data_IF_898362496646
#
_entry.id   IF_898362496646
#
_cell.length_a   1.000
_cell.length_b   1.000
_cell.length_c   1.000
_cell.angle_alpha   90.00
_cell.angle_beta   90.00
_cell.angle_gamma   90.00
#
_symmetry.space_group_name_H-M   'P 1'
#
loop_
_entity.id
_entity.type
_entity.pdbx_description
1 polymer ?
#
# COMPACT_ATOMS: atom_id res chain seq x y z
N UNK A 1 -6.09 2.96 11.82
CA UNK A 1 -6.54 4.17 11.83
C UNK A 1 -5.86 4.94 10.64
N UNK A 2 -5.83 5.56 10.02
CA UNK A 2 -6.20 7.35 9.39
C UNK A 2 -6.27 8.47 10.28
N UNK A 3 -5.05 9.15 10.60
CA UNK A 3 -4.85 10.24 11.23
C UNK A 3 -4.32 11.23 10.21
N UNK A 4 -5.24 12.51 10.36
CA UNK A 4 -4.58 14.02 9.20
C UNK A 4 -3.46 14.01 9.95
N UNK A 5 -2.99 14.82 9.05
CA UNK A 5 -1.42 15.67 9.03
C UNK A 5 -1.39 16.69 8.31
N UNK A 6 -1.09 17.90 9.58
CA UNK A 6 -1.29 20.06 9.70
C UNK A 6 -2.21 20.28 9.24
N UNK A 7 -3.74 19.31 9.82
CA UNK A 7 -5.09 19.68 9.21
C UNK A 7 -5.65 19.44 8.24
N UNK A 8 -4.59 18.65 7.27
CA UNK A 8 -4.84 18.50 5.49
C UNK A 8 -6.32 17.51 5.19
N UNK A 9 -6.84 17.78 4.69
CA UNK A 9 -8.03 16.90 3.93
C UNK A 9 -7.70 15.85 3.14
N UNK A 10 -8.03 15.04 3.20
CA UNK A 10 -7.95 13.73 2.26
C UNK A 10 -9.23 13.95 0.46
N UNK A 11 -8.67 14.20 -0.52
CA UNK A 11 -10.20 14.21 -1.02
C UNK A 11 -10.08 13.17 -1.74
N UNK A 12 -10.93 12.21 -1.47
CA UNK A 12 -11.49 11.18 -1.75
C UNK A 12 -12.13 10.44 -3.12
N UNK A 13 -12.01 11.67 -3.87
CA UNK A 13 -12.37 11.89 -5.65
C UNK A 13 -10.78 11.78 -6.44
N UNK A 14 -9.90 11.85 -5.93
CA UNK A 14 -8.49 11.89 -6.25
C UNK A 14 -8.08 10.64 -5.76
N UNK A 15 -6.59 10.27 -6.35
CA UNK A 15 -5.84 9.19 -6.18
C UNK A 15 -5.11 10.02 -4.91
N UNK A 16 -4.33 9.02 -4.11
CA UNK A 16 -3.42 9.20 -3.27
C UNK A 16 -1.79 8.38 -3.88
N UNK A 17 -0.49 8.67 -2.92
CA UNK A 17 0.59 7.61 -2.74
C UNK A 17 0.45 7.67 -1.52
N UNK A 18 0.36 6.43 -1.21
CA UNK A 18 0.59 5.42 -0.06
C UNK A 18 1.98 4.81 -0.64
N UNK A 19 3.23 5.54 0.71
CA UNK A 19 4.30 4.21 0.90
C UNK A 19 4.47 4.07 2.73
N UNK A 20 5.52 3.40 2.65
CA UNK A 20 6.32 3.22 4.62
C UNK A 20 6.39 3.80 5.00
N UNK A 21 6.24 4.75 5.77
CA UNK A 21 7.16 5.54 6.53
C UNK A 21 8.45 4.94 6.96
N UNK A 22 9.60 5.80 6.87
CA UNK A 22 10.19 4.39 7.28
C UNK A 22 11.26 5.60 8.80
N UNK A 23 11.08 6.69 8.66
CA UNK A 23 11.90 7.46 9.57
C UNK A 23 11.16 7.87 11.34
N UNK A 24 9.60 7.62 11.25
CA UNK A 24 8.67 7.53 12.00
C UNK A 24 8.40 6.57 13.02
N UNK A 25 8.48 6.61 14.81
CA UNK A 25 8.03 5.73 15.50
C UNK A 25 6.39 5.63 15.70
N UNK A 26 5.88 4.61 15.66
CA UNK A 26 4.28 4.52 15.53
C UNK A 26 3.43 5.19 13.92
N UNK A 27 4.45 5.16 13.48
CA UNK A 27 3.78 5.79 11.72
C UNK A 27 3.71 4.40 10.90
N UNK A 28 3.02 3.45 10.69
CA UNK A 28 2.83 2.99 9.60
C UNK A 28 3.83 3.28 8.12
N UNK A 29 2.52 3.82 7.65
CA UNK A 29 2.55 4.73 6.55
C UNK A 29 2.15 6.03 6.43
N UNK A 30 2.87 6.56 5.40
CA UNK A 30 2.06 8.23 4.76
C UNK A 30 1.47 7.93 3.28
N UNK A 31 0.70 8.84 3.62
CA UNK A 31 -0.53 9.54 2.82
C UNK A 31 -0.10 10.52 1.87
N UNK A 32 0.23 10.67 0.60
CA UNK A 32 0.60 12.32 0.20
C UNK A 32 -0.50 12.09 -0.93
N UNK A 33 -0.94 14.00 -0.90
CA UNK A 33 -2.14 14.24 -2.21
C UNK A 33 -1.34 14.89 -2.29
N UNK A 34 -1.38 15.31 -3.94
CA UNK A 34 -0.91 16.89 -4.47
C UNK A 34 0.55 17.06 -3.99
N UNK A 35 1.04 16.32 -3.97
CA UNK A 35 2.94 16.77 -3.49
C UNK A 35 2.92 16.67 -2.32
N UNK A 36 2.40 16.98 -1.34
CA UNK A 36 1.94 16.67 0.62
C UNK A 36 1.48 15.09 1.00
N UNK A 37 2.22 15.49 1.73
CA UNK A 37 1.71 14.36 3.06
C UNK A 37 0.62 15.16 3.86
N UNK A 38 -1.05 14.39 3.29
CA UNK A 38 -2.06 14.30 4.02
C UNK A 38 -2.09 13.95 4.92
N UNK A 39 -2.10 12.97 5.56
CA UNK A 39 -2.31 11.30 6.59
C UNK A 39 -1.01 10.79 6.61
N UNK A 40 -1.43 10.11 7.91
CA UNK A 40 -0.37 8.98 8.32
C UNK A 40 -1.51 7.71 9.25
N UNK A 41 -1.03 7.13 9.03
CA UNK A 41 -1.66 5.41 8.89
C UNK A 41 -1.52 4.33 8.70
N UNK A 42 -2.69 3.53 9.46
CA UNK A 42 -2.96 2.25 8.84
C UNK A 42 -4.16 1.68 8.55
N UNK A 43 -4.90 0.44 8.73
CA UNK A 43 -6.20 0.09 8.69
C UNK A 43 -6.89 0.63 7.63
N UNK A 44 -6.62 0.86 6.63
CA UNK A 44 -7.20 0.96 5.56
C UNK A 44 -7.00 0.68 4.38
N UNK A 45 -8.15 0.96 3.23
CA UNK A 45 -7.82 0.21 1.73
C UNK A 45 -7.33 1.22 0.57
N UNK A 46 -6.63 0.57 -0.17
CA UNK A 46 -6.63 1.70 -1.76
C UNK A 46 -6.90 0.43 -2.74
N UNK A 47 -8.05 1.29 -3.13
CA UNK A 47 -8.47 0.58 -4.98
C UNK A 47 -7.69 1.17 -5.83
N UNK A 48 -7.84 0.50 -6.87
CA UNK A 48 -7.79 0.62 -8.59
C UNK A 48 -5.81 1.27 -8.50
N UNK A 49 -5.22 0.25 -7.20
CA UNK A 49 -4.12 0.55 -6.91
C UNK A 49 -2.74 0.16 -8.21
N UNK A 50 -1.92 1.18 -8.54
CA UNK A 50 -0.81 1.16 -9.27
C UNK A 50 0.71 0.87 -8.54
N UNK A 51 1.36 0.29 -8.42
CA UNK A 51 2.58 -0.07 -7.89
C UNK A 51 4.03 0.93 -8.83
N UNK A 52 4.50 2.01 -7.87
CA UNK A 52 5.68 2.73 -8.45
C UNK A 52 6.95 2.53 -7.82
N UNK A 53 7.80 2.12 -8.52
CA UNK A 53 9.14 2.24 -7.97
C UNK A 53 10.14 3.24 -8.86
N UNK A 54 10.60 4.61 -8.59
CA UNK A 54 11.38 5.16 -9.12
C UNK A 54 12.47 4.57 -8.86
N UNK A 55 13.10 4.65 -10.55
CA UNK A 55 14.33 4.00 -10.20
C UNK A 55 15.37 4.75 -10.09
N UNK A 56 15.38 5.78 -10.26
CA UNK A 56 16.68 6.78 -9.41
C UNK A 56 16.78 6.65 -7.98
N UNK A 57 15.58 6.43 -7.17
CA UNK A 57 15.65 5.99 -6.00
C UNK A 57 15.83 4.74 -5.40
N UNK A 58 15.74 3.84 -6.17
CA UNK A 58 16.17 2.11 -6.05
C UNK A 58 17.60 2.17 -6.46
N UNK A 59 18.10 2.65 -7.18
CA UNK A 59 19.73 3.05 -7.84
C UNK A 59 20.46 3.37 -6.62
N UNK A 60 20.15 4.60 -5.70
CA UNK A 60 20.53 5.30 -5.16
C UNK A 60 20.52 4.41 -3.84
N UNK A 61 19.46 3.36 -3.37
CA UNK A 61 18.93 2.81 -2.29
C UNK A 61 20.31 1.44 -2.33
N UNK A 62 20.27 1.23 -3.68
CA UNK A 62 21.31 0.05 -3.39
C UNK A 62 23.01 -0.03 -3.36
N UNK A 63 22.88 1.53 -4.39
CA UNK A 63 24.20 1.78 -4.15
C UNK A 63 24.65 2.48 -2.52
N UNK A 64 24.01 3.57 -2.11
CA UNK A 64 24.44 3.90 -0.80
C UNK A 64 24.31 2.60 0.67
N UNK A 65 23.57 1.62 0.45
CA UNK A 65 22.94 0.56 1.42
C UNK A 65 21.75 1.31 1.92
N UNK A 66 21.72 2.70 2.09
CA UNK A 66 20.45 3.18 3.12
C UNK A 66 19.05 3.01 2.31
N UNK A 67 18.06 3.08 3.45
CA UNK A 67 16.86 3.10 2.49
C UNK A 67 16.11 4.90 2.33
N UNK A 68 15.46 4.64 1.49
CA UNK A 68 14.48 6.37 0.90
C UNK A 68 13.41 5.71 0.57
N UNK A 69 12.64 6.66 0.53
CA UNK A 69 11.21 6.79 -0.63
C UNK A 69 11.25 6.73 -1.50
N UNK A 70 10.82 5.63 -2.43
CA UNK A 70 10.80 5.73 -3.90
C UNK A 70 10.14 4.69 -4.27
N UNK A 71 9.20 4.20 -3.41
CA UNK A 71 7.98 2.80 -4.00
C UNK A 71 6.70 3.00 -3.49
N UNK A 72 5.89 3.18 -4.10
CA UNK A 72 4.51 3.94 -4.00
C UNK A 72 3.49 2.57 -4.22
N UNK A 73 2.39 3.01 -3.82
CA UNK A 73 0.87 2.27 -3.99
C UNK A 73 -0.13 3.16 -4.55
N UNK A 74 -0.35 3.62 -5.34
CA UNK A 74 -1.10 4.80 -5.90
C UNK A 74 -2.82 4.34 -6.00
N UNK A 75 -3.50 4.59 -5.52
CA UNK A 75 -4.95 4.89 -5.52
C UNK A 75 -5.99 4.98 -5.09
N UNK A 76 -7.37 4.98 -4.60
CA UNK A 76 -7.73 5.79 -4.11
C UNK A 76 -8.02 4.83 -2.83
N UNK A 77 -8.25 6.15 -1.43
CA UNK A 77 -8.81 5.35 -0.13
C UNK A 77 -10.45 5.10 -0.48
N UNK A 78 -10.56 4.05 0.79
CA UNK A 78 -11.79 3.38 0.79
C UNK A 78 -11.47 3.61 2.52
N UNK A 79 -12.41 3.62 3.24
CA UNK A 79 -12.89 2.88 4.28
C UNK A 79 -12.23 1.65 4.42
N UNK A 80 -11.89 1.18 5.69
CA UNK A 80 -11.82 -0.41 5.72
C UNK A 80 -12.98 -0.83 5.94
N UNK A 81 -13.41 -2.17 5.13
CA UNK A 81 -14.73 -3.09 5.61
C UNK A 81 -14.30 -4.13 6.76
N UNK A 82 -15.10 -4.53 7.82
CA UNK A 82 -14.29 -5.52 7.90
C UNK A 82 -13.79 -6.44 7.24
N UNK A 83 -12.96 -6.96 7.81
CA UNK A 83 -12.04 -8.22 6.98
C UNK A 83 -11.62 -9.89 7.68
N UNK A 84 -11.12 -10.35 6.81
CA UNK A 84 -11.11 -11.49 8.41
C UNK A 84 -9.40 -11.61 9.14
N UNK A 85 -9.24 -12.12 9.61
CA UNK A 85 -7.81 -11.57 10.63
C UNK A 85 -6.88 -12.31 9.98
N UNK A 86 -6.71 -13.38 8.61
CA UNK A 86 -5.42 -13.73 7.99
C UNK A 86 -5.51 -13.46 6.49
N UNK A 87 -4.43 -12.63 6.64
CA UNK A 87 -4.14 -12.22 4.99
C UNK A 87 -2.40 -12.77 4.62
N UNK A 88 -1.76 -13.75 5.71
CA UNK A 88 -0.56 -13.50 5.07
C UNK A 88 -0.31 -14.13 3.48
N UNK A 89 -1.47 -15.10 3.18
CA UNK A 89 -1.10 -15.20 2.21
C UNK A 89 -0.73 -14.29 0.48
N UNK A 90 -1.98 -13.40 0.75
CA UNK A 90 -1.78 -12.36 0.31
C UNK A 90 -0.95 -10.97 0.29
N UNK A 91 0.26 -11.31 1.16
CA UNK A 91 0.90 -9.95 1.50
C UNK A 91 2.17 -9.40 0.40
N UNK A 92 1.98 -8.27 0.02
CA UNK A 92 2.67 -7.35 -0.71
C UNK A 92 4.08 -7.01 -0.58
N UNK A 93 5.37 -7.39 -0.69
CA UNK A 93 6.86 -6.92 -0.05
C UNK A 93 7.30 -6.30 -1.09
N UNK A 94 7.72 -5.38 -0.45
CA UNK A 94 8.87 -4.77 -1.40
C UNK A 94 10.58 -4.74 -0.78
N UNK A 95 11.45 -5.17 -1.23
CA UNK A 95 12.84 -5.19 -1.06
C UNK A 95 14.17 -4.32 -1.72
N UNK A 96 14.31 -2.94 -1.45
CA UNK A 96 14.97 -2.25 -2.65
C UNK A 96 16.49 -2.49 -2.78
N UNK A 97 17.08 -3.23 -2.29
CA UNK A 97 17.99 -3.91 -1.98
C UNK A 97 17.96 -5.09 -2.89
N UNK A 98 17.17 -5.35 -3.22
CA UNK A 98 17.14 -6.80 -4.45
C UNK A 98 16.16 -6.63 -5.52
N UNK A 99 15.08 -5.54 -5.40
CA UNK A 99 14.19 -5.97 -6.17
C UNK A 99 13.48 -4.46 -6.90
N UNK A 100 13.41 -4.45 -8.05
CA UNK A 100 13.08 -2.94 -8.52
C UNK A 100 11.39 -2.98 -8.65
N UNK A 101 10.71 -3.84 -8.39
CA UNK A 101 8.92 -3.66 -8.43
C UNK A 101 8.45 -4.37 -7.04
N UNK A 102 7.54 -4.42 -6.70
CA UNK A 102 6.56 -4.91 -5.44
C UNK A 102 6.30 -6.36 -6.29
N UNK A 103 6.74 -7.23 -5.06
CA UNK A 103 6.82 -8.77 -5.08
C UNK A 103 5.48 -9.30 -4.61
N UNK A 104 4.53 -10.47 -4.91
CA UNK A 104 3.80 -11.27 -4.19
C UNK A 104 3.98 -12.42 -4.55
N UNK A 105 4.05 -13.54 -3.90
CA UNK A 105 4.30 -15.05 -4.12
C UNK A 105 5.75 -15.39 -4.91
N UNK A 106 6.41 -14.35 -4.76
CA UNK A 106 7.57 -14.56 -5.47
C UNK A 106 7.47 -13.37 -7.21
N UNK A 107 6.40 -13.45 -7.51
CA UNK A 107 6.39 -12.30 -8.58
C UNK A 107 6.15 -11.18 -8.32
N UNK A 108 6.55 -10.43 -9.44
CA UNK A 108 6.54 -8.86 -9.58
C UNK A 108 5.21 -8.87 -10.28
N UNK A 109 4.99 -7.84 -9.35
CA UNK A 109 3.21 -7.01 -9.58
C UNK A 109 3.19 -5.48 -9.76
N UNK A 110 2.49 -5.05 -10.79
CA UNK A 110 2.17 -3.79 -11.20
C UNK A 110 0.71 -3.03 -10.66
N UNK A 111 0.02 -4.01 -10.69
CA UNK A 111 -1.66 -3.33 -9.77
C UNK A 111 -1.79 -4.76 -9.25
N UNK A 112 -2.58 -3.69 -8.59
CA UNK A 112 -4.02 -4.37 -8.51
C UNK A 112 -5.23 -3.66 -7.94
N UNK A 113 -6.61 -4.60 -7.63
CA UNK A 113 -7.76 -3.85 -7.60
C UNK A 113 -7.77 -3.23 -6.41
N UNK A 114 -7.73 -3.80 -5.07
CA UNK A 114 -7.48 -3.54 -3.93
C UNK A 114 -6.56 -4.08 -2.48
N UNK A 115 -6.28 -3.12 -1.83
CA UNK A 115 -4.78 -3.00 -1.33
C UNK A 115 -5.32 -3.10 0.14
N UNK A 116 -5.30 -3.80 1.10
CA UNK A 116 -5.72 -3.71 2.64
C UNK A 116 -4.07 -3.18 3.14
N UNK A 117 -3.91 -2.11 4.20
CA UNK A 117 -2.87 -1.81 4.33
C UNK A 117 -3.55 -1.91 5.96
N UNK A 118 -2.06 -2.55 6.75
CA UNK A 118 -2.44 -2.98 8.43
C UNK A 118 -1.13 -2.33 8.93
N UNK A 119 -0.96 -3.06 10.65
CA UNK A 119 0.11 -2.74 11.14
C UNK A 119 0.88 -3.84 10.48
N UNK A 120 0.32 -4.91 10.52
CA UNK A 120 1.37 -5.82 9.82
C UNK A 120 1.83 -6.47 8.37
N UNK A 121 1.51 -5.36 7.45
CA UNK A 121 1.94 -5.22 6.06
C UNK A 121 0.81 -4.87 5.30
N UNK A 122 1.00 -4.99 3.61
CA UNK A 122 0.43 -4.65 3.08
C UNK A 122 -0.27 -5.57 2.03
N UNK A 123 -1.67 -5.59 2.08
CA UNK A 123 -2.10 -7.24 1.68
C UNK A 123 -3.21 -7.05 0.64
N UNK A 124 -2.82 -7.42 -1.08
CA UNK A 124 -3.42 -8.00 -2.19
C UNK A 124 -5.13 -8.65 -1.39
N UNK A 125 -5.93 -7.94 -1.31
CA UNK A 125 -7.73 -8.62 -0.82
C UNK A 125 -8.12 -8.81 -2.44
N UNK A 126 -7.75 -8.10 -2.99
CA UNK A 126 -8.11 -8.42 -4.75
C UNK A 126 -9.23 -9.82 -4.88
N UNK A 127 -8.30 -11.01 -4.61
CA UNK A 127 -8.66 -12.33 -4.76
C UNK A 127 -9.44 -13.18 -3.84
N UNK A 128 -9.44 -12.79 -2.21
CA UNK A 128 -9.99 -12.83 -1.60
C UNK A 128 -11.89 -12.20 -1.92
N UNK A 129 -11.92 -11.15 -1.97
CA UNK A 129 -12.95 -11.05 -2.17
C UNK A 129 -13.73 -11.35 -3.30
N UNK A 130 -12.93 -11.59 -4.36
CA UNK A 130 -13.19 -12.47 -5.88
C UNK A 130 -13.67 -13.85 -5.18
N UNK A 131 -12.98 -14.33 -4.40
CA UNK A 131 -13.74 -16.04 -4.20
C UNK A 131 -14.44 -16.34 -2.93
N UNK A 132 -14.68 -14.95 -2.41
CA UNK A 132 -16.43 -14.53 -1.35
C UNK A 132 -17.36 -14.05 -2.09
N UNK A 133 -17.24 -13.41 -2.88
CA UNK A 133 -18.33 -13.62 -4.16
C UNK A 133 -19.08 -14.58 -4.59
N UNK A 134 -17.65 -15.86 -5.29
CA UNK A 134 -18.24 -16.83 -5.51
C UNK A 134 -19.07 -17.71 -4.65
N UNK A 135 -18.11 -18.24 -3.89
CA UNK A 135 -18.69 -18.87 -2.58
C UNK A 135 -19.92 -18.37 -2.15
N UNK A 136 -21.25 -17.06 -2.30
CA UNK A 136 -22.27 -17.00 -2.28
C UNK A 136 -23.45 -17.05 -3.59
N UNK A 137 -22.48 -17.60 -4.53
CA UNK A 137 -23.69 -18.01 -5.87
C UNK A 137 -24.69 -19.22 -5.77
N UNK A 138 -23.93 -20.12 -4.81
CA UNK A 138 -23.96 -21.90 -4.41
C UNK A 138 -25.38 -21.41 -3.41
N UNK A 139 -26.79 -21.17 -3.56
CA UNK A 139 -27.74 -21.23 -2.34
C UNK A 139 -29.00 -20.95 -3.54
#
# INVERSE_FOLDING_TARGET
>A
MILSYKERLINLSKPVYCYRALNRKNVWYSIKQDNLVVAHGYDFILKDVNFIVREGGNQRAKNSGERNVHAFAKGYIKPAVNLPLDFQHYRISYNPFHNNSFIQNGVPITNAYSIYFSSKGAFNISTYLYESSNENIHF
#
